data_IF_367410944966
#
_entry.id   IF_367410944966
#
_cell.length_a   1.000
_cell.length_b   1.000
_cell.length_c   1.000
_cell.angle_alpha   90.00
_cell.angle_beta   90.00
_cell.angle_gamma   90.00
#
_symmetry.space_group_name_H-M   'P 1'
#
loop_
_entity.id
_entity.type
_entity.pdbx_description
1 polymer ?
#
# COMPACT_ATOMS: atom_id res chain seq x y z
N UNK A 1 7.66 16.87 7.30
CA UNK A 1 6.42 16.48 6.95
C UNK A 1 6.04 14.69 6.29
N UNK A 2 4.91 14.24 7.06
CA UNK A 2 4.42 13.16 6.83
C UNK A 2 3.74 13.00 5.19
N UNK A 3 4.15 12.03 4.90
CA UNK A 3 3.99 12.01 2.92
C UNK A 3 3.48 10.44 2.87
N UNK A 4 3.27 10.26 1.60
CA UNK A 4 2.26 8.80 1.37
C UNK A 4 3.49 7.91 1.20
N UNK A 5 4.68 8.19 1.28
CA UNK A 5 6.17 7.15 1.25
C UNK A 5 6.17 6.78 2.42
N UNK A 6 6.01 7.37 3.65
CA UNK A 6 5.97 7.25 4.79
C UNK A 6 5.39 5.76 5.06
N UNK A 7 4.30 5.48 4.35
CA UNK A 7 3.47 4.11 4.73
C UNK A 7 4.34 3.07 4.46
N UNK A 8 5.68 3.20 3.35
CA UNK A 8 6.49 2.20 3.14
C UNK A 8 7.10 1.51 4.71
N UNK A 9 7.32 2.65 5.08
CA UNK A 9 8.15 2.18 7.09
C UNK A 9 7.08 1.96 7.83
N UNK A 10 5.68 1.42 7.87
CA UNK A 10 4.69 0.70 8.50
C UNK A 10 4.76 -0.45 8.15
N UNK A 11 3.63 -1.02 8.76
CA UNK A 11 3.10 -2.41 8.77
C UNK A 11 2.41 -2.72 7.45
N UNK A 12 1.72 -1.95 7.38
CA UNK A 12 0.67 -1.71 6.12
C UNK A 12 1.75 -1.80 4.84
N UNK A 13 2.89 -1.01 5.10
CA UNK A 13 3.61 -0.72 4.03
C UNK A 13 4.37 -1.88 3.60
N UNK A 14 5.45 -2.93 4.55
CA UNK A 14 5.80 -4.30 4.27
C UNK A 14 5.35 -5.10 4.23
N UNK A 15 3.59 -5.56 4.49
CA UNK A 15 2.29 -6.42 4.23
C UNK A 15 2.40 -6.04 2.14
N UNK A 16 2.43 -4.90 2.04
CA UNK A 16 2.19 -4.15 0.58
C UNK A 16 3.22 -4.65 -0.06
N UNK A 17 4.40 -4.30 0.46
CA UNK A 17 5.67 -4.81 -0.25
C UNK A 17 5.64 -6.63 -0.15
N UNK A 18 5.38 -7.04 0.90
CA UNK A 18 4.95 -8.63 0.66
C UNK A 18 3.89 -9.31 -0.17
N UNK A 19 2.96 -8.88 -0.13
CA UNK A 19 1.86 -9.02 -1.13
C UNK A 19 2.34 -8.73 -3.09
N UNK A 20 2.87 -7.64 -3.08
CA UNK A 20 2.83 -7.61 -4.44
C UNK A 20 4.70 -8.32 -5.03
N UNK A 21 5.38 -8.57 -3.73
CA UNK A 21 6.47 -9.29 -4.05
C UNK A 21 6.14 -11.13 -4.29
N UNK A 22 5.02 -11.43 -3.90
CA UNK A 22 4.44 -12.41 -4.04
C UNK A 22 3.85 -12.84 -5.90
N UNK A 23 2.88 -11.70 -5.51
CA UNK A 23 2.15 -11.93 -6.64
C UNK A 23 3.23 -11.53 -8.32
N UNK A 24 4.56 -10.96 -8.01
CA UNK A 24 5.22 -10.30 -9.09
C UNK A 24 6.43 -10.80 -9.21
N UNK A 25 6.45 -12.47 -8.10
CA UNK A 25 7.97 -12.82 -8.02
C UNK A 25 9.32 -12.06 -7.77
N UNK A 26 9.10 -10.66 -7.91
CA UNK A 26 10.24 -9.58 -8.02
C UNK A 26 11.04 -9.86 -6.39
N UNK A 27 12.11 -8.78 -5.82
CA UNK A 27 12.82 -8.93 -4.61
C UNK A 27 11.82 -8.26 -4.11
N UNK A 28 11.87 -8.14 -2.61
CA UNK A 28 11.07 -7.08 -1.64
C UNK A 28 11.69 -5.42 -1.92
N UNK A 29 13.06 -5.79 -2.29
CA UNK A 29 13.93 -4.20 -2.50
C UNK A 29 13.55 -3.64 -3.54
N UNK A 30 13.14 -4.21 -4.82
CA UNK A 30 13.00 -4.06 -6.02
C UNK A 30 11.18 -3.45 -5.88
N UNK A 31 10.51 -4.16 -5.36
CA UNK A 31 9.14 -4.27 -5.33
C UNK A 31 9.20 -2.39 -4.20
N UNK A 32 9.98 -2.10 -2.88
CA UNK A 32 9.93 -1.08 -2.47
C UNK A 32 10.42 0.07 -3.42
N UNK A 33 11.17 -0.07 -4.25
CA UNK A 33 11.29 0.39 -5.23
C UNK A 33 10.44 0.97 -6.61
N UNK A 34 10.01 0.22 -6.67
CA UNK A 34 8.66 0.59 -7.66
C UNK A 34 7.63 1.37 -6.20
N UNK A 35 7.36 0.74 -5.50
CA UNK A 35 6.45 1.79 -4.90
C UNK A 35 6.86 3.13 -4.34
N UNK A 36 7.77 3.16 -3.73
CA UNK A 36 8.90 4.84 -4.10
C UNK A 36 8.58 5.81 -5.36
N UNK A 37 8.04 4.91 -6.79
CA UNK A 37 8.40 5.77 -7.61
C UNK A 37 6.20 5.93 -7.85
N UNK A 38 5.93 4.98 -7.97
CA UNK A 38 4.36 4.39 -7.90
C UNK A 38 3.15 5.40 -6.74
N UNK A 39 3.36 5.49 -5.50
CA UNK A 39 2.94 6.20 -5.06
C UNK A 39 2.95 7.51 -4.82
N UNK A 40 3.53 8.10 -5.07
CA UNK A 40 3.75 9.68 -5.99
C UNK A 40 2.96 10.15 -7.05
N UNK A 41 3.25 9.00 -7.49
CA UNK A 41 2.89 9.12 -9.37
C UNK A 41 1.18 9.06 -9.31
N UNK A 42 1.08 8.17 -8.60
CA UNK A 42 -0.93 7.91 -8.54
C UNK A 42 -1.54 9.29 -7.64
N UNK A 43 -0.71 10.04 -6.55
CA UNK A 43 -1.39 10.94 -6.21
C UNK A 43 -0.87 12.23 -7.32
N UNK A 44 0.21 12.45 -7.95
CA UNK A 44 0.13 13.23 -8.78
C UNK A 44 -1.28 13.43 -10.13
N UNK A 45 -1.63 12.09 -10.30
CA UNK A 45 -2.45 11.87 -11.55
C UNK A 45 -4.08 12.02 -10.96
N UNK A 46 -4.30 11.92 -9.73
CA UNK A 46 -4.86 12.39 -8.98
C UNK A 46 -5.00 13.99 -9.14
N UNK A 47 -3.74 14.82 -8.67
CA UNK A 47 -3.93 16.12 -9.19
C UNK A 47 -4.40 16.96 -10.28
N UNK A 48 -3.78 15.79 -11.52
CA UNK A 48 -4.07 16.00 -13.00
C UNK A 48 -5.57 16.28 -13.20
N UNK A 49 -6.14 15.20 -12.62
CA UNK A 49 -7.43 15.11 -13.17
C UNK A 49 -8.42 15.67 -12.39
N UNK A 50 -8.14 16.81 -11.43
CA UNK A 50 -8.57 17.62 -10.94
C UNK A 50 -8.35 19.02 -11.39
N UNK A 51 -6.85 19.14 -11.78
CA UNK A 51 -7.11 20.41 -13.07
C UNK A 51 -7.15 20.32 -14.42
N UNK A 52 -7.89 19.03 -14.51
CA UNK A 52 -8.43 18.47 -15.94
C UNK A 52 -10.08 18.81 -15.60
N UNK A 53 -10.90 18.95 -14.11
CA UNK A 53 -11.89 19.64 -13.93
C UNK A 53 -12.97 17.77 -13.70
N UNK A 54 -12.07 17.01 -13.16
CA UNK A 54 -12.82 15.78 -12.64
C UNK A 54 -12.86 15.45 -11.49
N UNK A 55 -12.64 16.74 -10.47
CA UNK A 55 -13.17 16.97 -8.83
C UNK A 55 -14.16 16.40 -8.25
N UNK A 56 -14.92 16.61 -9.27
CA UNK A 56 -16.39 16.06 -8.61
C UNK A 56 -16.31 14.77 -8.30
N UNK A 57 -16.19 13.99 -9.45
CA UNK A 57 -15.94 12.15 -9.48
C UNK A 57 -14.84 11.51 -8.60
N UNK A 58 -13.73 12.33 -8.57
CA UNK A 58 -13.21 11.97 -7.34
C UNK A 58 -13.50 11.97 -6.32
N UNK A 59 -13.95 12.92 -6.07
CA UNK A 59 -14.85 13.30 -4.26
C UNK A 59 -15.58 11.97 -4.39
N UNK A 60 -16.54 11.81 -5.39
CA UNK A 60 -17.74 10.25 -5.11
C UNK A 60 -17.13 9.77 -4.66
N UNK A 61 -15.71 8.98 -5.90
CA UNK A 61 -14.69 7.93 -5.53
C UNK A 61 -14.37 7.31 -4.60
N UNK A 62 -13.80 8.81 -3.63
CA UNK A 62 -13.45 8.87 -2.37
C UNK A 62 -14.44 8.27 -1.29
N UNK A 63 -15.79 9.37 -1.50
CA UNK A 63 -16.75 8.69 -0.31
C UNK A 63 -17.85 7.06 -0.26
N UNK A 64 -17.83 7.19 -1.58
CA UNK A 64 -18.10 5.43 -2.40
C UNK A 64 -16.94 4.42 -1.98
N UNK A 65 -15.73 4.84 -1.99
CA UNK A 65 -14.94 3.52 -1.35
C UNK A 65 -15.61 2.46 -0.24
N UNK A 66 -15.26 1.40 -0.45
CA UNK A 66 -15.87 0.19 0.76
C UNK A 66 -15.25 0.89 2.30
N UNK A 67 -15.65 0.69 3.13
CA UNK A 67 -15.20 1.16 4.58
C UNK A 67 -13.79 1.45 4.36
N UNK A 68 -12.90 2.19 4.48
CA UNK A 68 -11.92 2.50 4.15
C UNK A 68 -10.50 2.11 5.49
N UNK A 69 -11.43 2.06 6.47
CA UNK A 69 -10.61 1.57 7.71
C UNK A 69 -11.19 0.15 7.95
N UNK A 70 -12.02 -0.20 7.23
CA UNK A 70 -12.32 -1.75 7.91
C UNK A 70 -11.53 -2.29 6.64
N UNK A 71 -10.92 -1.52 5.28
CA UNK A 71 -10.29 -2.38 4.28
C UNK A 71 -8.86 -1.96 5.08
N UNK A 72 -8.38 -1.50 5.31
CA UNK A 72 -6.57 -1.24 6.04
C UNK A 72 -6.59 -2.08 7.02
N UNK A 73 -8.11 -2.79 8.21
CA UNK A 73 -7.71 -3.25 9.09
C UNK A 73 -7.63 -5.06 8.46
N UNK A 74 -8.37 -5.46 7.08
CA UNK A 74 -8.57 -6.85 6.72
C UNK A 74 -7.38 -6.91 5.43
N UNK A 75 -6.68 -5.62 5.00
CA UNK A 75 -5.80 -5.43 3.98
C UNK A 75 -4.84 -7.09 4.08
N UNK A 76 -3.94 -7.44 5.35
CA UNK A 76 -3.36 -8.37 5.35
C UNK A 76 -3.89 -9.68 4.81
N UNK A 77 -5.43 -10.49 5.06
CA UNK A 77 -6.28 -11.29 5.06
C UNK A 77 -7.26 -10.90 3.68
N UNK A 78 -7.05 -9.85 2.65
CA UNK A 78 -7.67 -10.08 1.53
C UNK A 78 -6.72 -11.08 0.73
N UNK A 79 -7.43 -11.23 -0.35
CA UNK A 79 -6.37 -12.19 -1.23
C UNK A 79 -5.99 -11.42 -2.47
N UNK A 80 -4.28 -11.17 -3.13
CA UNK A 80 -4.23 -10.65 -4.05
C UNK A 80 -4.90 -10.33 -5.21
N UNK A 81 -5.90 -11.29 -5.27
CA UNK A 81 -6.72 -11.06 -6.63
C UNK A 81 -7.82 -9.84 -6.41
N UNK A 82 -8.54 -9.69 -5.43
CA UNK A 82 -9.28 -8.70 -5.27
C UNK A 82 -8.48 -6.94 -5.30
N UNK A 83 -7.40 -7.35 -4.60
CA UNK A 83 -6.59 -6.10 -4.95
C UNK A 83 -6.08 -5.44 -6.10
N UNK A 84 -6.09 -6.57 -6.90
CA UNK A 84 -6.20 -6.39 -8.59
C UNK A 84 -6.84 -5.99 -8.91
N UNK A 85 -8.04 -6.84 -9.26
CA UNK A 85 -9.12 -6.42 -9.46
C UNK A 85 -10.08 -4.70 -8.91
N UNK A 86 -9.78 -4.35 -7.98
CA UNK A 86 -10.09 -3.03 -7.76
C UNK A 86 -9.54 -2.20 -8.14
N UNK A 87 -7.91 -2.46 -7.76
CA UNK A 87 -6.38 -2.01 -8.63
C UNK A 87 -6.79 -1.36 -10.09
N UNK A 88 -7.59 -2.42 -10.86
CA UNK A 88 -7.85 -1.98 -12.15
C UNK A 88 -8.97 -1.08 -12.54
N UNK A 89 -9.72 -0.79 -11.81
CA UNK A 89 -10.86 -0.49 -11.58
C UNK A 89 -10.48 1.06 -11.25
N UNK A 90 -10.24 1.35 -10.19
CA UNK A 90 -9.68 2.76 -9.73
C UNK A 90 -8.18 3.46 -11.06
N UNK A 91 -7.52 2.28 -11.44
CA UNK A 91 -6.33 2.60 -12.02
C UNK A 91 -7.09 3.24 -13.29
N UNK A 92 -7.73 2.42 -13.50
CA UNK A 92 -8.21 3.00 -14.85
C UNK A 92 -8.76 4.76 -14.64
N UNK A 93 -9.53 4.76 -13.88
CA UNK A 93 -10.31 6.44 -13.54
C UNK A 93 -8.88 7.30 -12.98
N UNK A 94 -8.13 6.84 -12.41
CA UNK A 94 -6.83 7.87 -11.69
C UNK A 94 -5.63 7.73 -13.02
N UNK A 95 -5.73 6.53 -13.30
CA UNK A 95 -3.95 6.63 -14.05
C UNK A 95 -4.72 6.62 -15.95
N UNK A 96 -5.52 6.03 -16.14
CA UNK A 96 -6.06 5.87 -17.39
C UNK A 96 -5.36 5.58 -18.91
N UNK A 97 -4.92 6.13 -19.91
CA UNK A 97 -4.40 5.98 -20.75
C UNK A 97 -2.73 6.23 -20.47
N UNK A 98 -2.56 6.85 -19.50
CA UNK A 98 -1.00 6.75 -19.46
C UNK A 98 -0.43 5.68 -18.60
N UNK A 99 -1.70 4.48 -17.47
CA UNK A 99 -0.42 3.24 -17.61
C UNK A 99 0.46 3.00 -17.64
N UNK A 100 0.20 2.38 -19.04
CA UNK A 100 1.02 2.20 -19.75
C UNK A 100 2.32 2.78 -20.14
N UNK A 101 2.63 4.07 -20.17
CA UNK A 101 3.45 5.02 -20.57
C UNK A 101 4.46 4.88 -19.03
N UNK A 102 3.57 4.91 -18.11
CA UNK A 102 4.34 5.10 -16.70
C UNK A 102 4.54 3.91 -16.19
N UNK A 103 4.12 2.96 -16.60
CA UNK A 103 4.40 1.76 -16.14
C UNK A 103 5.93 1.36 -17.36
N UNK A 104 6.37 1.23 -18.30
CA UNK A 104 7.34 1.69 -19.50
C UNK A 104 8.48 2.18 -18.52
N UNK A 105 8.39 3.38 -18.53
CA UNK A 105 9.24 4.48 -18.02
C UNK A 105 9.48 3.98 -16.72
N UNK A 106 8.53 3.15 -15.55
CA UNK A 106 9.22 3.05 -14.40
C UNK A 106 10.16 1.38 -14.68
N UNK A 107 9.83 0.59 -15.22
CA UNK A 107 10.29 -0.93 -15.64
C UNK A 107 11.94 -0.18 -16.54
N UNK A 108 11.87 0.11 -17.34
CA UNK A 108 12.85 1.11 -17.25
C UNK A 108 13.68 1.48 -16.99
N UNK A 109 13.64 2.69 -16.16
CA UNK A 109 14.39 3.03 -14.91
C UNK A 109 14.81 2.03 -13.99
N UNK A 110 13.98 1.00 -13.43
CA UNK A 110 14.41 0.03 -12.35
C UNK A 110 15.41 -1.30 -12.94
N UNK A 111 14.89 -1.48 -14.43
CA UNK A 111 15.34 -2.83 -14.86
C UNK A 111 14.35 -3.83 -14.45
N UNK A 112 13.19 -3.82 -14.51
CA UNK A 112 12.21 -4.47 -14.14
C UNK A 112 10.85 -4.52 -14.72
N UNK A 113 10.53 -6.29 -14.77
CA UNK A 113 9.44 -6.40 -16.03
C UNK A 113 8.15 -5.21 -15.84
N UNK A 114 7.73 -4.94 -17.07
CA UNK A 114 6.23 -4.29 -16.78
C UNK A 114 5.45 -4.63 -16.56
N UNK A 115 4.96 -5.98 -16.55
CA UNK A 115 3.78 -6.39 -15.99
C UNK A 115 3.80 -6.50 -14.19
N UNK A 116 5.11 -6.29 -13.97
CA UNK A 116 5.40 -6.17 -12.35
C UNK A 116 5.25 -5.54 -12.35
N UNK A 117 5.86 -4.22 -12.71
CA UNK A 117 5.38 -2.52 -12.05
C UNK A 117 3.95 -2.03 -12.21
N UNK A 118 2.91 -3.27 -13.47
CA UNK A 118 1.90 -2.50 -13.63
C UNK A 118 1.10 -3.67 -12.22
N UNK A 119 1.26 -4.31 -11.85
CA UNK A 119 0.80 -5.32 -10.78
C UNK A 119 0.71 -4.39 -9.10
N UNK A 120 2.60 -3.93 -9.51
CA UNK A 120 2.53 -3.67 -8.11
C UNK A 120 1.50 -2.17 -7.89
N UNK A 121 1.75 -1.43 -8.97
CA UNK A 121 0.39 -0.59 -9.34
C UNK A 121 -0.56 -0.57 -8.75
N UNK A 122 -1.37 -1.83 -9.56
CA UNK A 122 -2.81 -2.00 -9.57
C UNK A 122 -2.98 -2.57 -7.49
N UNK A 123 -1.70 -2.95 -6.87
CA UNK A 123 -2.01 -3.69 -5.35
C UNK A 123 -1.69 -2.25 -4.33
N UNK A 124 -1.20 -1.36 -4.78
CA UNK A 124 -1.00 -0.05 -4.72
C UNK A 124 -2.18 0.74 -4.54
N UNK A 125 -2.72 1.04 -5.59
CA UNK A 125 -3.64 2.05 -5.82
C UNK A 125 -5.02 1.91 -4.90
N UNK A 126 -5.74 0.70 -4.68
CA UNK A 126 -6.46 0.78 -3.69
C UNK A 126 -6.14 1.19 -2.09
N UNK A 127 -4.76 0.98 -1.73
CA UNK A 127 -4.67 1.64 -0.50
C UNK A 127 -3.85 3.21 -0.57
N UNK A 128 -4.10 3.54 -1.55
CA UNK A 128 -3.99 4.92 -1.50
C UNK A 128 -4.95 5.81 -1.40
N UNK A 129 -6.09 5.18 -2.16
CA UNK A 129 -7.41 5.58 -1.87
C UNK A 129 -8.02 5.21 -0.71
N UNK A 130 -7.54 3.95 -0.01
CA UNK A 130 -8.39 4.19 1.15
C UNK A 130 -7.19 5.34 2.26
N UNK A 131 -6.28 5.52 2.58
CA UNK A 131 -5.44 6.83 2.97
C UNK A 131 -6.33 7.67 2.69
N UNK A 132 -6.47 8.95 1.70
CA UNK A 132 -7.23 9.21 1.23
C UNK A 132 -8.35 9.70 2.03
N UNK A 133 -9.36 8.50 1.59
CA UNK A 133 -10.62 8.52 1.88
C UNK A 133 -10.88 8.82 3.32
N UNK A 134 -9.75 7.94 4.27
CA UNK A 134 -9.67 8.34 5.86
C UNK A 134 -9.53 9.58 5.96
N UNK A 135 -8.64 10.25 5.60
CA UNK A 135 -8.25 11.44 5.78
C UNK A 135 -8.95 12.79 5.27
N UNK A 136 -10.08 12.76 3.86
CA UNK A 136 -11.12 12.80 3.56
C UNK A 136 -12.14 13.13 4.84
N UNK A 137 -12.36 11.75 5.13
CA UNK A 137 -13.62 11.56 6.53
C UNK A 137 -13.12 12.13 7.85
N UNK A 138 -11.65 12.06 8.59
CA UNK A 138 -10.90 12.88 9.49
C UNK A 138 -11.26 14.11 9.41
N UNK A 139 -10.98 14.77 8.37
CA UNK A 139 -10.66 16.56 7.99
C UNK A 139 -12.18 17.11 7.53
N UNK A 140 -12.71 16.11 7.29
CA UNK A 140 -14.01 16.54 7.04
C UNK A 140 -14.09 17.31 5.45
N UNK A 141 -13.02 16.71 4.79
CA UNK A 141 -12.96 17.80 3.10
C UNK A 141 -14.03 17.55 2.40
N UNK A 142 -14.29 19.00 1.91
CA UNK A 142 -15.23 19.13 0.85
C UNK A 142 -14.20 19.64 -0.66
N UNK A 143 -15.43 19.97 -1.65
CA UNK A 143 -14.29 19.76 -3.01
C UNK A 143 -13.24 20.69 -3.03
N UNK A 144 -13.16 22.03 -2.89
CA UNK A 144 -12.36 23.05 -2.96
C UNK A 144 -10.93 22.68 -1.61
N UNK A 145 -10.89 21.85 -0.95
CA UNK A 145 -9.62 21.48 -0.17
C UNK A 145 -9.65 20.18 -1.01
N UNK A 146 -9.43 19.57 -1.76
CA UNK A 146 -8.93 17.85 -1.81
C UNK A 146 -7.83 17.94 -2.83
N UNK A 147 -7.78 19.08 -3.79
CA UNK A 147 -6.06 19.26 -3.78
C UNK A 147 -5.35 19.87 -2.44
N UNK A 148 -5.92 20.08 -1.58
CA UNK A 148 -4.65 20.87 -0.05
C UNK A 148 -4.17 19.58 0.16
N UNK A 149 -5.55 18.14 0.13
CA UNK A 149 -5.32 16.89 0.51
C UNK A 149 -4.28 16.17 -0.02
N UNK A 150 -4.05 16.59 -1.25
CA UNK A 150 -3.08 15.40 -2.01
C UNK A 150 -1.72 16.18 -1.95
N UNK A 151 -1.94 17.48 -1.93
CA UNK A 151 -0.59 18.31 -1.65
C UNK A 151 -0.13 17.60 -0.40
N UNK A 152 -0.59 17.74 0.66
CA UNK A 152 -0.96 17.45 2.00
C UNK A 152 0.35 15.43 2.08
N UNK A 153 -0.98 14.56 1.12
CA UNK A 153 -0.55 13.32 0.92
C UNK A 153 1.22 13.09 0.43
N UNK A 154 1.50 14.64 -0.74
CA UNK A 154 2.65 14.38 -1.28
C UNK A 154 3.82 15.15 -0.71
N UNK A 155 3.53 15.33 0.66
CA UNK A 155 4.32 16.43 1.34
C UNK A 155 4.51 17.75 0.98
N UNK A 156 3.99 18.28 0.31
CA UNK A 156 4.32 19.69 -0.64
C UNK A 156 3.47 20.89 0.72
N UNK A 157 2.61 20.50 0.95
CA UNK A 157 1.56 21.43 2.18
C UNK A 157 1.67 20.26 3.81
N UNK A 158 1.89 21.05 4.49
CA UNK A 158 1.72 20.86 6.42
C UNK A 158 0.21 21.09 6.33
N UNK A 159 -0.95 21.49 5.66
CA UNK A 159 -2.00 21.67 6.51
C UNK A 159 -2.66 20.18 7.32
N UNK A 160 -2.68 19.38 6.77
CA UNK A 160 -3.28 18.08 7.37
C UNK A 160 -1.70 17.02 7.66
N UNK A 161 -0.92 17.89 8.27
CA UNK A 161 0.25 16.49 8.11
C UNK A 161 0.44 15.56 9.65
N UNK A 162 -0.55 16.18 10.80
CA UNK A 162 -0.58 15.46 12.19
C UNK A 162 -1.78 14.12 11.66
N UNK A 163 -3.25 14.82 11.53
CA UNK A 163 -3.96 13.70 10.75
C UNK A 163 -3.28 12.91 9.52
N UNK A 164 -2.35 12.87 8.65
CA UNK A 164 -1.75 12.41 8.01
C UNK A 164 -1.06 11.30 8.56
N UNK A 165 -0.03 11.86 9.40
CA UNK A 165 0.85 11.22 10.45
C UNK A 165 -0.25 9.94 11.17
N UNK A 166 -0.83 10.55 11.84
CA UNK A 166 -1.91 9.31 12.30
C UNK A 166 -2.44 8.25 11.75
N UNK A 167 -2.91 8.45 10.23
CA UNK A 167 -3.45 7.65 9.62
C UNK A 167 -2.42 6.59 8.99
N UNK A 168 -1.24 6.67 9.06
CA UNK A 168 -0.53 6.33 8.38
C UNK A 168 0.08 5.49 9.67
N UNK A 169 0.25 5.91 10.68
CA UNK A 169 1.18 5.30 11.86
C UNK A 169 0.59 4.73 13.01
N UNK A 170 -0.70 5.49 13.33
CA UNK A 170 -1.35 5.73 14.72
C UNK A 170 -2.89 4.77 14.32
N UNK A 171 -2.77 3.32 14.06
CA UNK A 171 -3.70 2.31 14.62
C UNK A 171 -3.25 2.27 15.82
N UNK A 172 -3.62 2.19 16.90
CA UNK A 172 -3.69 1.56 18.26
C UNK A 172 -3.66 0.21 18.31
N UNK A 173 -2.49 -0.31 18.41
CA UNK A 173 -2.54 -1.97 18.24
C UNK A 173 -2.30 -2.34 16.93
N UNK A 174 -1.39 -2.33 16.58
CA UNK A 174 -0.52 -3.96 15.45
C UNK A 174 -1.22 -5.06 15.61
N UNK A 175 -2.27 -5.39 14.75
CA UNK A 175 -2.45 -6.69 15.05
C UNK A 175 -1.77 -7.90 14.74
N UNK A 176 -0.18 -7.43 14.25
CA UNK A 176 1.04 -8.06 14.10
C UNK A 176 1.79 -8.03 14.74
N UNK A 177 1.82 -7.53 15.88
CA UNK A 177 2.44 -8.05 16.68
C UNK A 177 2.46 -9.28 17.53
N UNK A 178 0.97 -9.07 17.62
CA UNK A 178 0.65 -11.19 17.80
C UNK A 178 1.13 -12.05 16.56
N UNK A 179 1.08 -12.11 15.23
CA UNK A 179 1.41 -12.52 14.46
C UNK A 179 3.10 -12.64 14.72
N UNK A 180 3.99 -11.51 14.55
CA UNK A 180 5.21 -11.33 14.59
C UNK A 180 5.97 -12.49 15.82
N UNK A 181 5.11 -12.28 17.15
CA UNK A 181 5.51 -12.94 18.27
C UNK A 181 5.11 -14.92 18.37
N UNK A 182 4.18 -14.53 17.38
CA UNK A 182 3.44 -15.96 17.56
C UNK A 182 4.49 -16.69 16.22
N UNK A 183 4.93 -16.50 15.04
CA UNK A 183 5.89 -17.08 14.75
C UNK A 183 7.12 -17.27 15.67
N UNK A 184 7.72 -16.37 16.34
CA UNK A 184 9.15 -16.37 17.22
C UNK A 184 8.35 -17.87 18.16
N UNK A 185 7.44 -18.05 18.66
CA UNK A 185 6.81 -18.80 19.70
C UNK A 185 6.66 -20.14 19.18
N UNK A 186 6.27 -20.08 17.79
CA UNK A 186 5.97 -21.77 17.19
C UNK A 186 7.24 -21.28 16.27
N UNK A 187 8.09 -21.01 15.79
CA UNK A 187 9.14 -21.59 15.34
C UNK A 187 10.24 -21.98 16.66
N UNK A 188 10.49 -21.60 17.85
CA UNK A 188 11.10 -22.13 18.96
C UNK A 188 10.34 -23.71 19.68
N UNK A 189 9.16 -24.24 19.11
CA UNK A 189 8.81 -25.09 19.68
C UNK A 189 9.26 -26.43 18.71
N UNK A 190 10.27 -26.10 17.31
CA UNK A 190 10.04 -27.16 16.61
C UNK A 190 12.31 -27.15 16.08
N UNK A 191 12.81 -26.84 17.66
CA UNK A 191 14.06 -27.37 17.75
C UNK A 191 14.41 -28.40 19.04
N UNK A 192 13.81 -29.76 19.04
CA UNK A 192 14.53 -30.18 19.85
C UNK A 192 13.65 -31.88 20.05
N UNK A 193 13.60 -32.74 19.03
CA UNK A 193 13.49 -34.14 18.64
C UNK A 193 14.86 -33.95 17.17
N UNK A 194 16.04 -34.31 17.38
CA UNK A 194 16.63 -35.34 16.98
C UNK A 194 17.89 -34.48 17.38
N UNK A 195 18.54 -35.37 18.53
CA UNK A 195 19.75 -35.95 18.82
C UNK A 195 19.65 -37.16 19.37
N UNK A 196 20.72 -37.90 19.65
CA UNK A 196 21.02 -39.08 20.14
C UNK A 196 19.84 -40.59 19.95
N UNK A 197 20.22 -40.53 18.20
CA UNK A 197 20.16 -42.11 17.65
C UNK A 197 21.48 -42.59 17.84
N UNK A 198 21.53 -43.62 18.66
CA UNK A 198 22.84 -44.38 18.64
C UNK A 198 24.28 -43.79 19.71
N UNK A 199 23.93 -44.70 20.86
CA UNK A 199 25.27 -45.52 21.14
C UNK A 199 24.41 -46.46 22.10
N UNK A 200 25.27 -47.70 22.23
CA UNK A 200 25.42 -48.98 22.99
C UNK A 200 24.22 -49.29 24.13
N UNK A 201 24.32 -50.91 23.99
CA UNK A 201 25.05 -52.26 24.24
C UNK A 201 24.62 -53.13 25.47
N UNK A 202 24.44 -54.15 24.30
CA UNK A 202 24.39 -54.93 25.41
C UNK A 202 24.50 -55.13 26.95
N UNK A 203 23.64 -56.17 27.46
CA UNK A 203 23.75 -56.79 27.79
C UNK A 203 22.80 -57.79 28.79
#
# INVERSE_FOLDING_TARGET
MASILDVLNTNLGKELIHKASKETTEKKEKVASVLGMVLPLILGNFKNKIQEGHEEALIEMLEEAPDPFKFMKVFSEKETNDLLDCGNDYGEIILGENFDNISKTISASLSIDEDAVQKITKIATPVVIAILSIQKQKENIQNKDIETLIDSALGSSSKYNDSFFETIFNRNEDPNIILEASEILLNSEKKKESILKGYTGGK
#
